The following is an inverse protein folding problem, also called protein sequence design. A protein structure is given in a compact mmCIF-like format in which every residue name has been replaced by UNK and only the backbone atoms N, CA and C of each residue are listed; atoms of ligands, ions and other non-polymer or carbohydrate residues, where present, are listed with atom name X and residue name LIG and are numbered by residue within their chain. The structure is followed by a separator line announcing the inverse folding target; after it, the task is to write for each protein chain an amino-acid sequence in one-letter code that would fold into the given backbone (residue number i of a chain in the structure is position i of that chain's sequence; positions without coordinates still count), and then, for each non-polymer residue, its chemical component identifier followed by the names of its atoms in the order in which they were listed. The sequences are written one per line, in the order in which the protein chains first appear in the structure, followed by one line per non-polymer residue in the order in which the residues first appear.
data_IF_120571447187
#
_entry.id   IF_120571447187
#
_cell.length_a   1.000
_cell.length_b   1.000
_cell.length_c   1.000
_cell.angle_alpha   90.00
_cell.angle_beta   90.00
_cell.angle_gamma   90.00
#
_symmetry.space_group_name_H-M   'P 1'
#
loop_
_entity.id
_entity.type
_entity.pdbx_description
1 polymer ?
#
# COMPACT_ATOMS: atom_id res chain seq x y z
N UNK A 1 -21.51 -10.30 -33.16
CA UNK A 1 -20.55 -10.89 -32.37
C UNK A 1 -19.60 -9.87 -32.14
N UNK A 2 -20.17 -8.80 -31.52
CA UNK A 2 -19.51 -7.36 -31.35
C UNK A 2 -19.23 -6.79 -29.76
N UNK A 3 -20.05 -7.30 -28.93
CA UNK A 3 -20.19 -6.21 -27.91
C UNK A 3 -18.68 -6.39 -27.06
N UNK A 4 -18.05 -7.39 -27.30
CA UNK A 4 -16.68 -8.18 -26.30
C UNK A 4 -15.63 -7.50 -26.39
N UNK A 5 -15.23 -6.70 -27.65
CA UNK A 5 -14.44 -6.30 -28.70
C UNK A 5 -14.68 -4.46 -28.44
N UNK A 6 -16.29 -4.27 -28.22
CA UNK A 6 -16.43 -2.60 -27.85
C UNK A 6 -15.78 -2.30 -26.58
N UNK A 7 -16.33 -3.21 -25.45
CA UNK A 7 -15.99 -2.80 -24.49
C UNK A 7 -14.46 -2.72 -24.13
N UNK A 8 -13.74 -3.20 -25.35
CA UNK A 8 -12.05 -3.66 -24.78
C UNK A 8 -11.95 -2.44 -25.58
N UNK A 9 -12.30 -1.43 -26.62
CA UNK A 9 -11.87 -0.20 -27.14
C UNK A 9 -12.31 1.06 -26.26
N UNK A 10 -13.27 0.79 -25.26
CA UNK A 10 -13.54 2.35 -24.64
C UNK A 10 -12.92 2.84 -24.04
N UNK A 11 -11.72 2.29 -24.04
CA UNK A 11 -10.49 3.26 -23.34
C UNK A 11 -9.44 3.16 -23.48
N UNK A 12 -9.25 2.87 -24.98
CA UNK A 12 -7.86 3.62 -26.27
C UNK A 12 -7.90 5.00 -26.26
N UNK A 13 -6.83 5.58 -25.37
CA UNK A 13 -6.59 6.57 -25.53
C UNK A 13 -6.42 7.72 -24.71
N UNK A 14 -7.13 6.85 -23.49
CA UNK A 14 -7.18 7.31 -21.81
C UNK A 14 -5.90 6.87 -20.87
N UNK A 15 -5.04 7.28 -20.23
CA UNK A 15 -4.55 7.30 -18.93
C UNK A 15 -5.34 6.84 -17.95
N UNK A 16 -6.09 5.97 -18.08
CA UNK A 16 -6.66 5.09 -16.90
C UNK A 16 -5.62 4.76 -16.02
N UNK A 17 -5.24 4.33 -15.05
CA UNK A 17 -5.09 3.71 -13.94
C UNK A 17 -5.57 2.02 -14.24
N UNK A 18 -4.70 1.19 -14.02
CA UNK A 18 -5.10 -0.22 -14.40
C UNK A 18 -6.01 -0.67 -13.63
N UNK A 19 -7.35 -0.99 -13.98
CA UNK A 19 -7.91 -1.53 -13.04
C UNK A 19 -7.92 -3.11 -12.30
N UNK A 20 -7.01 -2.88 -11.61
CA UNK A 20 -6.03 -4.28 -10.92
C UNK A 20 -6.17 -3.87 -9.57
N UNK A 21 -7.00 -3.86 -8.16
CA UNK A 21 -6.86 -3.99 -7.32
C UNK A 21 -5.73 -4.51 -6.62
N UNK A 22 -5.26 -5.63 -7.10
CA UNK A 22 -3.99 -6.14 -6.55
C UNK A 22 -3.05 -5.69 -7.17
N UNK A 23 -2.35 -5.02 -7.99
CA UNK A 23 -1.49 -4.08 -7.92
C UNK A 23 -1.06 -2.68 -7.27
N UNK A 24 -2.94 -2.24 -7.09
CA UNK A 24 -2.60 -0.96 -6.27
C UNK A 24 -2.77 -1.55 -4.58
N UNK A 25 -3.08 -3.01 -4.34
CA UNK A 25 -2.95 -3.38 -2.89
C UNK A 25 -1.37 -3.50 -2.93
N UNK A 26 -0.45 -4.04 -3.57
CA UNK A 26 0.73 -4.69 -3.77
C UNK A 26 1.70 -2.71 -3.71
N UNK A 27 1.19 -2.59 -4.04
CA UNK A 27 1.73 -0.49 -4.51
C UNK A 27 1.63 -0.48 -2.67
N UNK A 28 0.34 0.04 -2.65
CA UNK A 28 0.05 0.04 -1.02
C UNK A 28 1.12 0.03 0.01
N UNK A 29 0.81 -1.42 -0.26
CA UNK A 29 1.70 -2.80 0.83
C UNK A 29 2.99 -2.12 0.42
N UNK A 30 4.08 -2.28 -0.28
CA UNK A 30 5.54 -2.13 -0.52
C UNK A 30 5.28 -0.34 -0.01
N UNK A 31 4.86 0.46 -0.01
CA UNK A 31 5.26 1.42 0.10
C UNK A 31 4.96 1.34 2.20
N UNK A 32 3.99 0.72 2.67
CA UNK A 32 3.79 1.11 3.95
C UNK A 32 4.84 0.11 4.72
N UNK A 33 5.48 -0.64 3.75
CA UNK A 33 6.58 -1.92 4.21
C UNK A 33 7.93 -0.70 4.66
N UNK A 34 8.13 -0.19 3.48
CA UNK A 34 9.56 1.03 3.50
C UNK A 34 9.26 1.90 4.58
N UNK A 35 8.28 2.51 4.80
CA UNK A 35 8.06 2.86 6.17
C UNK A 35 8.41 2.39 7.42
N UNK A 36 7.52 1.59 7.46
CA UNK A 36 7.94 0.39 8.50
C UNK A 36 9.28 0.78 9.11
N UNK A 37 10.23 0.68 7.97
CA UNK A 37 11.65 0.43 7.97
C UNK A 37 12.25 1.16 8.49
N UNK A 38 11.53 2.62 7.97
CA UNK A 38 12.61 3.66 8.14
C UNK A 38 11.99 4.66 9.63
N UNK A 39 10.41 4.10 9.87
CA UNK A 39 10.33 4.54 11.65
C UNK A 39 11.45 4.40 12.60
N UNK A 40 12.15 3.72 12.79
CA UNK A 40 13.11 3.31 13.95
C UNK A 40 14.73 4.57 13.90
N UNK A 41 14.67 5.22 12.34
CA UNK A 41 15.59 6.20 11.92
C UNK A 41 14.45 7.35 12.62
N UNK A 42 13.50 7.55 12.45
CA UNK A 42 12.87 8.63 12.54
C UNK A 42 12.59 8.80 14.29
N UNK A 43 12.32 7.72 15.36
CA UNK A 43 12.45 8.04 16.39
C UNK A 43 13.97 8.09 16.90
N UNK A 44 14.75 7.61 16.34
CA UNK A 44 16.47 8.17 16.72
C UNK A 44 16.41 9.50 16.49
N UNK A 45 16.02 9.95 15.15
CA UNK A 45 16.55 10.83 15.08
C UNK A 45 15.52 12.16 15.88
N UNK A 46 14.40 12.00 16.65
CA UNK A 46 13.43 12.64 17.17
C UNK A 46 13.99 12.33 18.74
N UNK A 47 15.17 12.12 18.79
CA UNK A 47 15.94 12.42 20.09
C UNK A 47 15.75 13.62 20.76
N UNK A 48 16.17 13.13 22.41
CA UNK A 48 15.38 14.44 23.08
C UNK A 48 13.40 15.30 23.30
N UNK A 49 13.03 14.83 22.06
CA UNK A 49 11.68 15.29 21.44
C UNK A 49 10.32 13.98 22.10
N UNK A 50 10.19 14.00 23.09
CA UNK A 50 9.39 12.71 23.68
C UNK A 50 7.96 12.95 22.62
N UNK A 51 7.58 13.87 22.66
CA UNK A 51 6.36 14.04 21.96
C UNK A 51 6.15 13.42 20.46
N UNK A 52 7.33 13.69 19.48
CA UNK A 52 7.51 13.32 18.57
C UNK A 52 8.38 11.85 18.25
N UNK A 53 8.35 11.41 19.45
CA UNK A 53 9.09 9.74 19.16
C UNK A 53 8.03 9.27 19.39
N UNK A 54 6.55 9.91 20.46
CA UNK A 54 5.64 8.77 20.20
C UNK A 54 4.68 9.05 19.33
N UNK A 55 4.66 10.03 18.39
CA UNK A 55 4.15 10.30 16.62
C UNK A 55 4.55 8.79 15.98
N UNK A 56 6.12 9.03 16.01
CA UNK A 56 6.62 8.12 15.03
C UNK A 56 6.09 6.42 15.45
N UNK A 57 6.24 6.22 16.88
CA UNK A 57 5.95 4.58 17.19
C UNK A 57 4.38 4.54 17.07
N UNK A 58 3.63 5.86 17.20
CA UNK A 58 2.34 5.00 17.09
C UNK A 58 2.16 4.96 15.39
N UNK A 59 2.66 5.87 14.34
CA UNK A 59 2.38 5.40 13.16
C UNK A 59 3.47 4.06 12.68
N UNK A 60 4.35 3.72 13.23
CA UNK A 60 4.90 2.94 12.79
C UNK A 60 4.02 1.35 13.33
N UNK A 61 3.30 1.36 14.60
CA UNK A 61 2.29 0.70 14.99
C UNK A 61 1.38 0.17 14.02
N UNK A 62 0.04 1.72 13.19
CA UNK A 62 -0.45 1.55 12.64
C UNK A 62 -0.30 0.83 11.48
N UNK A 63 1.22 1.36 10.83
CA UNK A 63 1.75 0.76 9.53
C UNK A 63 1.80 -0.58 9.51
N UNK A 64 2.54 -1.27 10.66
CA UNK A 64 2.45 -2.65 10.72
C UNK A 64 1.17 -3.70 11.20
N UNK A 65 0.18 -2.88 11.51
CA UNK A 65 -1.11 -3.50 11.78
C UNK A 65 -1.72 -3.45 10.16
N UNK A 66 -1.48 -2.68 9.66
CA UNK A 66 -1.93 -2.47 8.35
C UNK A 66 -1.31 -3.33 6.85
N UNK A 67 0.03 -3.23 7.25
CA UNK A 67 0.79 -4.49 6.66
C UNK A 67 0.68 -5.89 7.04
N UNK A 68 0.07 -6.26 8.15
CA UNK A 68 -0.31 -7.47 8.06
C UNK A 68 -1.55 -7.96 7.52
N UNK A 69 -2.80 -6.60 7.83
CA UNK A 69 -3.91 -6.74 7.05
C UNK A 69 -3.59 -7.30 5.60
N UNK A 70 -2.75 -6.53 4.78
CA UNK A 70 -2.36 -6.61 3.32
C UNK A 70 -1.98 -7.97 3.15
N UNK A 71 -1.31 -8.45 3.84
CA UNK A 71 -0.51 -9.64 3.64
C UNK A 71 -1.82 -10.71 3.33
N UNK A 72 -2.50 -10.28 4.31
CA UNK A 72 -3.45 -11.68 4.47
C UNK A 72 -4.15 -11.37 3.27
N UNK A 73 -4.82 -10.61 2.67
CA UNK A 73 -5.65 -10.05 2.06
C UNK A 73 -4.91 -10.64 0.64
N UNK A 74 -3.80 -10.19 -0.20
CA UNK A 74 -2.74 -10.56 -1.02
C UNK A 74 -2.57 -12.03 -1.12
N UNK A 75 -2.73 -12.80 -0.10
CA UNK A 75 -2.28 -13.93 0.15
C UNK A 75 -3.80 -14.90 -0.22
N UNK A 76 -4.70 -14.15 0.07
CA UNK A 76 -5.76 -14.69 -0.50
C UNK A 76 -6.26 -14.46 -1.98
N UNK A 77 -5.87 -13.23 -2.12
CA UNK A 77 -6.08 -13.19 -4.17
C UNK A 77 -5.36 -13.86 -4.99
N UNK A 78 -4.22 -14.20 -4.51
CA UNK A 78 -3.00 -14.78 -4.68
C UNK A 78 -3.55 -16.27 -5.46
N UNK A 79 -4.12 -16.97 -4.58
CA UNK A 79 -4.57 -18.43 -4.14
C UNK A 79 -5.57 -18.57 -4.98
N UNK A 80 -6.55 -17.76 -5.59
CA UNK A 80 -7.07 -17.66 -6.84
C UNK A 80 -6.70 -17.79 -8.15
#
# INVERSE_FOLDING_TARGET
MTLVAERQMEHIGETCPVPNCTHDLVQVFNTRINSVWRYDQYIANADGKPELQDLWRTMKKQDQQACDQMKRLLAKELTC
#
